data_IF_973751650287
#
_entry.id   IF_973751650287
#
_cell.length_a   1.000
_cell.length_b   1.000
_cell.length_c   1.000
_cell.angle_alpha   90.00
_cell.angle_beta   90.00
_cell.angle_gamma   90.00
#
_symmetry.space_group_name_H-M   'P 1'
#
loop_
_entity.id
_entity.type
_entity.pdbx_description
1 polymer ?
#
# COMPACT_ATOMS: atom_id res chain seq x y z
N UNK A 1 -62.70 -12.21 63.51
CA UNK A 1 -62.24 -10.92 62.65
C UNK A 1 -60.98 -10.86 61.91
N UNK A 2 -60.75 -11.07 60.55
CA UNK A 2 -59.58 -11.39 59.83
C UNK A 2 -58.77 -9.81 59.97
N UNK A 3 -57.50 -9.76 59.78
CA UNK A 3 -56.75 -8.65 59.16
C UNK A 3 -55.10 -9.39 58.98
N UNK A 4 -54.87 -9.61 58.26
CA UNK A 4 -53.57 -9.80 58.30
C UNK A 4 -52.84 -8.68 57.44
N UNK A 5 -52.34 -7.51 57.50
CA UNK A 5 -51.61 -6.29 56.51
C UNK A 5 -50.77 -7.20 55.24
N UNK A 6 -50.81 -6.89 54.42
CA UNK A 6 -50.54 -7.32 53.47
C UNK A 6 -49.10 -6.03 53.34
N UNK A 7 -48.10 -6.69 53.01
CA UNK A 7 -46.72 -6.25 52.69
C UNK A 7 -46.37 -6.33 51.12
N UNK A 8 -46.08 -5.16 50.48
CA UNK A 8 -45.84 -4.63 49.17
C UNK A 8 -44.72 -5.67 48.57
N UNK A 9 -44.89 -6.38 47.71
CA UNK A 9 -43.86 -6.73 46.26
C UNK A 9 -44.23 -5.58 45.38
N UNK A 10 -43.84 -4.64 45.41
CA UNK A 10 -43.96 -4.02 44.34
C UNK A 10 -42.73 -2.93 43.35
N UNK A 11 -41.83 -3.49 43.77
CA UNK A 11 -40.56 -2.68 42.61
C UNK A 11 -39.33 -3.49 42.07
N UNK A 12 -39.34 -5.19 41.65
CA UNK A 12 -38.71 -5.97 40.93
C UNK A 12 -39.33 -5.14 39.19
N UNK A 13 -40.43 -4.81 38.88
CA UNK A 13 -41.16 -5.27 37.60
C UNK A 13 -40.84 -4.03 36.93
N UNK A 14 -40.08 -2.58 38.14
CA UNK A 14 -39.97 -1.58 37.26
C UNK A 14 -38.95 -1.72 37.06
N UNK A 15 -37.95 -2.22 38.09
CA UNK A 15 -36.30 -2.28 36.78
C UNK A 15 -36.06 -3.12 35.76
N UNK A 16 -37.13 -4.00 35.80
CA UNK A 16 -36.80 -5.18 34.57
C UNK A 16 -37.55 -3.92 33.35
N UNK A 17 -38.48 -3.32 33.86
CA UNK A 17 -39.47 -2.59 32.53
C UNK A 17 -37.73 -1.32 31.82
N UNK A 18 -37.10 -0.63 32.76
CA UNK A 18 -36.34 0.33 32.49
C UNK A 18 -35.16 -0.74 31.93
N UNK A 19 -34.49 -1.27 32.34
CA UNK A 19 -33.41 -2.14 31.73
C UNK A 19 -33.81 -2.45 30.41
N UNK A 20 -34.70 -3.40 30.21
CA UNK A 20 -35.26 -3.55 28.79
C UNK A 20 -35.12 -2.19 27.66
N UNK A 21 -35.82 -0.80 28.36
CA UNK A 21 -35.45 -0.04 27.41
C UNK A 21 -34.23 0.77 27.29
N UNK A 22 -33.46 0.57 27.90
CA UNK A 22 -31.42 1.14 27.38
C UNK A 22 -31.06 0.10 26.64
N UNK A 23 -31.78 -1.56 26.74
CA UNK A 23 -30.90 -2.36 25.69
C UNK A 23 -31.84 -2.00 23.89
N UNK A 24 -33.08 -1.97 24.14
CA UNK A 24 -33.73 -1.34 22.54
C UNK A 24 -33.18 0.13 22.38
N UNK A 25 -32.52 0.85 23.04
CA UNK A 25 -31.92 2.09 22.62
C UNK A 25 -31.27 1.73 21.93
N UNK A 26 -29.98 0.57 22.55
CA UNK A 26 -28.49 0.69 22.29
C UNK A 26 -28.52 -0.33 21.00
N UNK A 27 -29.80 -1.24 21.23
CA UNK A 27 -30.05 -2.24 19.74
C UNK A 27 -30.11 -0.90 18.35
N UNK A 28 -31.00 -0.55 18.35
CA UNK A 28 -31.60 0.80 17.74
C UNK A 28 -30.65 1.52 16.94
N UNK A 29 -29.41 2.21 18.04
CA UNK A 29 -28.33 2.61 17.61
C UNK A 29 -27.20 1.94 16.95
N UNK A 30 -27.25 0.68 17.25
CA UNK A 30 -26.53 -0.50 16.02
C UNK A 30 -27.26 -0.32 14.62
N UNK A 31 -28.20 -0.88 15.07
CA UNK A 31 -29.47 -0.91 13.31
C UNK A 31 -29.04 0.55 12.69
N UNK A 32 -28.80 1.42 12.88
CA UNK A 32 -29.09 3.02 12.69
C UNK A 32 -27.56 3.05 11.72
N UNK A 33 -26.76 2.63 13.06
CA UNK A 33 -25.34 3.00 12.27
C UNK A 33 -25.09 1.94 11.01
N UNK A 34 -25.77 0.49 11.31
CA UNK A 34 -25.26 -0.45 10.47
C UNK A 34 -26.20 0.24 8.89
N UNK A 35 -27.45 0.83 9.12
CA UNK A 35 -27.90 1.37 7.50
C UNK A 35 -27.71 2.29 7.25
N UNK A 36 -26.89 3.22 8.14
CA UNK A 36 -25.61 4.37 7.61
C UNK A 36 -24.65 4.17 6.87
N UNK A 37 -23.83 2.71 7.34
CA UNK A 37 -22.43 2.17 6.70
C UNK A 37 -23.11 1.37 5.84
N UNK A 38 -24.57 1.16 5.32
CA UNK A 38 -24.63 0.21 4.10
C UNK A 38 -25.05 1.45 2.81
N UNK A 39 -25.99 2.43 3.71
CA UNK A 39 -26.32 3.36 2.70
C UNK A 39 -25.45 3.92 1.71
N UNK A 40 -24.03 4.31 2.94
CA UNK A 40 -22.94 5.36 2.09
C UNK A 40 -21.59 4.15 1.17
N UNK A 41 -22.30 2.94 1.65
CA UNK A 41 -21.25 2.44 1.14
C UNK A 41 -21.53 1.49 -0.43
N UNK A 42 -23.05 1.85 -0.63
CA UNK A 42 -23.55 1.47 -1.75
C UNK A 42 -23.87 2.59 -2.56
N UNK A 43 -23.63 3.58 -2.56
CA UNK A 43 -23.75 4.53 -3.45
C UNK A 43 -22.32 5.21 -4.34
N UNK A 44 -21.20 4.76 -4.37
CA UNK A 44 -20.49 5.07 -5.20
C UNK A 44 -20.02 3.47 -5.96
N UNK A 45 -20.53 2.60 -6.44
CA UNK A 45 -20.33 1.72 -7.63
C UNK A 45 -21.24 1.94 -8.41
N UNK A 46 -21.46 3.03 -8.84
CA UNK A 46 -21.77 3.36 -10.78
C UNK A 46 -21.03 2.89 -11.59
N UNK A 47 -21.52 1.42 -12.37
CA UNK A 47 -20.93 1.03 -13.04
C UNK A 47 -21.28 1.80 -14.14
N UNK A 48 -20.05 2.81 -14.87
CA UNK A 48 -20.15 3.44 -15.63
C UNK A 48 -20.19 2.44 -16.87
N UNK A 49 -21.15 2.54 -17.58
CA UNK A 49 -21.31 1.92 -18.85
C UNK A 49 -20.29 1.30 -19.16
N UNK A 50 -19.87 -0.46 -18.67
CA UNK A 50 -18.74 -1.10 -19.55
C UNK A 50 -19.31 -1.38 -20.62
N UNK A 51 -18.96 -0.93 -22.03
CA UNK A 51 -19.19 -1.03 -23.01
C UNK A 51 -18.20 -2.26 -23.24
N UNK A 52 -18.88 -3.38 -23.70
CA UNK A 52 -17.79 -4.53 -23.99
C UNK A 52 -16.96 -4.23 -25.09
N UNK A 53 -17.50 -3.51 -26.06
CA UNK A 53 -16.68 -2.95 -27.13
C UNK A 53 -15.57 -2.28 -26.49
N UNK A 54 -15.40 -1.37 -26.07
CA UNK A 54 -14.37 -1.20 -25.28
C UNK A 54 -13.30 -1.87 -24.83
N UNK A 55 -12.98 -2.68 -23.85
CA UNK A 55 -12.55 -3.58 -23.32
C UNK A 55 -12.19 -4.69 -24.10
N UNK A 56 -12.85 -4.68 -25.37
CA UNK A 56 -11.64 -5.93 -26.08
C UNK A 56 -10.89 -4.54 -26.70
N UNK A 57 -10.84 -3.84 -26.55
CA UNK A 57 -9.63 -2.37 -27.29
C UNK A 57 -8.41 -2.46 -26.11
N UNK A 58 -8.51 -2.31 -25.10
CA UNK A 58 -7.91 -2.50 -24.12
C UNK A 58 -6.77 -3.50 -23.44
N UNK A 59 -7.07 -4.36 -24.32
CA UNK A 59 -5.66 -5.23 -24.31
C UNK A 59 -5.08 -4.54 -25.14
N UNK A 60 -4.18 -3.60 -24.49
CA UNK A 60 -2.73 -3.08 -25.55
C UNK A 60 -1.97 -4.30 -24.75
N UNK A 61 -0.96 -4.45 -25.71
CA UNK A 61 -0.12 -6.04 -25.54
C UNK A 61 0.94 -5.31 -24.43
N UNK A 62 0.30 -5.71 -23.24
CA UNK A 62 1.38 -5.96 -22.10
C UNK A 62 2.99 -6.48 -22.40
N UNK A 63 3.35 -5.28 -22.23
CA UNK A 63 4.54 -6.05 -22.75
C UNK A 63 5.76 -6.45 -21.26
N UNK A 64 5.84 -7.62 -21.12
CA UNK A 64 6.23 -8.37 -19.66
C UNK A 64 6.99 -7.35 -19.29
N UNK A 65 7.28 -7.07 -17.97
CA UNK A 65 8.08 -6.09 -17.04
C UNK A 65 9.65 -6.60 -17.73
N UNK A 66 9.95 -7.49 -17.20
CA UNK A 66 11.49 -8.46 -17.59
C UNK A 66 11.82 -8.01 -19.06
N UNK A 67 10.95 -7.88 -20.02
CA UNK A 67 11.72 -7.83 -21.33
C UNK A 67 12.04 -6.27 -22.15
N UNK A 68 10.91 -5.37 -20.80
CA UNK A 68 11.37 -4.06 -21.30
C UNK A 68 12.71 -3.92 -20.40
N UNK A 69 13.01 -4.44 -19.09
CA UNK A 69 14.13 -4.01 -18.51
C UNK A 69 15.49 -5.03 -19.25
N UNK A 70 15.10 -5.66 -20.09
CA UNK A 70 16.21 -6.22 -20.68
C UNK A 70 16.84 -4.93 -22.04
N UNK A 71 15.40 -4.65 -22.62
CA UNK A 71 15.57 -3.57 -23.50
C UNK A 71 16.40 -2.33 -23.22
N UNK A 72 16.03 -2.09 -21.71
CA UNK A 72 16.82 -0.80 -21.25
C UNK A 72 18.01 -1.06 -20.94
N UNK A 73 18.30 -2.41 -19.83
CA UNK A 73 19.76 -1.86 -19.78
C UNK A 73 20.40 -2.62 -21.29
N UNK A 74 20.10 -2.79 -22.27
CA UNK A 74 20.90 -2.87 -23.22
C UNK A 74 21.10 -1.13 -23.93
N UNK A 75 19.95 -0.10 -23.76
CA UNK A 75 20.07 1.36 -23.93
C UNK A 75 20.85 1.82 -23.14
N UNK A 76 21.16 1.39 -21.67
CA UNK A 76 22.56 1.87 -20.61
C UNK A 76 23.70 1.65 -21.02
N UNK A 77 23.57 0.14 -21.77
CA UNK A 77 24.75 -0.20 -21.91
C UNK A 77 25.43 0.34 -23.09
N UNK A 78 24.55 0.53 -24.20
CA UNK A 78 24.89 0.65 -25.32
C UNK A 78 25.51 2.19 -25.31
N UNK A 79 25.07 3.11 -24.58
CA UNK A 79 24.87 4.72 -23.98
C UNK A 79 25.95 4.84 -23.07
N UNK A 80 26.54 4.03 -22.15
CA UNK A 80 27.75 4.06 -21.45
C UNK A 80 29.13 3.73 -22.85
N UNK A 81 28.91 2.65 -23.85
CA UNK A 81 30.10 2.45 -24.70
C UNK A 81 30.33 3.39 -25.72
N UNK A 82 29.09 4.24 -25.67
CA UNK A 82 29.52 5.79 -26.15
C UNK A 82 30.30 6.70 -25.77
N UNK A 83 29.45 6.65 -24.13
CA UNK A 83 30.84 7.32 -23.61
C UNK A 83 31.86 7.30 -23.02
N UNK A 84 32.03 6.38 -23.35
CA UNK A 84 33.16 5.85 -22.84
C UNK A 84 34.35 5.86 -23.90
N UNK A 85 33.86 5.40 -25.28
CA UNK A 85 34.47 5.58 -26.68
C UNK A 85 34.55 7.54 -27.35
N UNK A 86 33.69 8.16 -26.47
CA UNK A 86 34.24 9.47 -26.47
C UNK A 86 35.09 10.23 -25.58
N UNK A 87 35.23 9.83 -24.15
CA UNK A 87 36.11 10.26 -23.26
C UNK A 87 37.62 9.41 -23.65
N UNK A 88 37.55 8.26 -24.59
CA UNK A 88 38.83 7.80 -25.05
C UNK A 88 39.23 8.72 -26.00
N UNK A 89 38.31 8.98 -26.52
CA UNK A 89 39.06 9.98 -28.16
C UNK A 89 39.13 11.54 -27.30
N UNK A 90 38.45 11.74 -26.16
CA UNK A 90 39.32 13.36 -25.92
C UNK A 90 40.22 13.50 -25.15
N UNK A 91 40.62 11.81 -24.38
CA UNK A 91 42.13 11.30 -23.77
C UNK A 91 43.38 11.35 -24.95
N UNK A 92 42.82 10.92 -26.22
CA UNK A 92 43.97 10.51 -27.28
C UNK A 92 43.73 11.59 -27.92
N UNK A 93 43.54 12.63 -27.81
CA UNK A 93 43.22 14.20 -28.29
C UNK A 93 44.65 14.51 -29.08
N UNK A 94 45.93 14.46 -28.29
CA UNK A 94 47.10 14.99 -28.45
C UNK A 94 47.94 13.75 -29.14
N UNK A 95 47.77 12.67 -28.63
CA UNK A 95 48.71 11.55 -28.83
C UNK A 95 48.68 10.26 -29.46
N UNK A 96 47.36 10.98 -30.81
CA UNK A 96 47.21 9.36 -31.55
C UNK A 96 47.40 9.86 -32.83
N UNK A 97 47.61 8.89 -33.53
CA UNK A 97 48.17 9.22 -35.54
C UNK A 97 46.79 9.40 -35.67
N UNK A 98 47.22 10.11 -37.23
CA UNK A 98 46.12 9.60 -38.28
C UNK A 98 44.75 9.02 -38.31
N UNK A 99 45.19 7.68 -38.61
CA UNK A 99 44.61 7.10 -38.75
C UNK A 99 43.91 6.28 -37.39
N UNK A 100 44.53 6.46 -36.49
CA UNK A 100 44.25 5.42 -35.16
C UNK A 100 42.54 6.63 -34.65
N UNK A 101 43.20 8.03 -35.23
CA UNK A 101 42.07 9.01 -35.27
C UNK A 101 40.40 8.91 -36.23
N UNK A 102 41.40 8.54 -37.47
CA UNK A 102 39.94 7.83 -38.14
C UNK A 102 39.16 6.23 -37.62
N UNK A 103 39.90 5.60 -37.34
CA UNK A 103 39.10 4.23 -36.46
C UNK A 103 38.72 4.55 -35.37
N UNK A 104 39.16 5.35 -34.50
CA UNK A 104 38.19 5.72 -33.43
C UNK A 104 36.94 6.38 -33.93
N UNK A 105 37.08 7.62 -34.66
CA UNK A 105 35.77 8.00 -34.88
C UNK A 105 34.76 7.17 -35.33
N UNK A 106 35.35 6.60 -36.71
CA UNK A 106 34.05 5.42 -37.26
C UNK A 106 34.02 4.43 -36.01
N UNK A 107 34.02 3.94 -34.90
CA UNK A 107 33.94 3.00 -33.75
C UNK A 107 33.05 4.01 -33.26
N UNK A 108 33.29 5.25 -32.82
CA UNK A 108 32.02 6.24 -32.04
C UNK A 108 30.98 6.07 -33.14
N UNK A 109 31.17 6.41 -34.08
CA UNK A 109 30.09 6.38 -35.08
C UNK A 109 29.53 5.22 -35.44
N UNK A 110 29.66 3.65 -35.25
CA UNK A 110 28.77 3.13 -35.42
C UNK A 110 28.14 2.30 -33.95
N UNK A 111 28.78 2.82 -32.73
CA UNK A 111 27.86 2.81 -31.12
C UNK A 111 27.22 3.70 -31.36
N UNK A 112 27.25 4.99 -32.02
CA UNK A 112 26.36 6.14 -31.52
C UNK A 112 24.76 5.48 -32.47
N UNK A 113 24.83 4.76 -33.70
CA UNK A 113 24.55 4.72 -34.44
C UNK A 113 23.25 3.14 -33.78
N UNK A 114 24.21 2.07 -32.74
CA UNK A 114 23.70 1.10 -32.40
C UNK A 114 22.65 1.77 -31.06
N UNK A 115 23.25 2.51 -30.51
CA UNK A 115 22.68 3.50 -29.28
C UNK A 115 20.94 3.68 -29.80
N UNK A 116 21.21 4.60 -30.78
CA UNK A 116 19.79 5.20 -31.72
C UNK A 116 19.11 4.03 -32.15
N UNK A 117 19.50 2.75 -32.00
CA UNK A 117 18.68 1.57 -32.87
C UNK A 117 17.95 0.73 -31.47
N UNK A 118 19.17 1.14 -30.81
CA UNK A 118 18.24 0.64 -29.56
C UNK A 118 17.48 1.63 -28.71
N UNK A 119 17.28 2.69 -28.80
CA UNK A 119 16.38 3.52 -28.58
C UNK A 119 15.05 3.83 -28.87
N UNK A 120 15.33 3.57 -30.47
CA UNK A 120 14.33 3.54 -31.12
C UNK A 120 12.90 2.20 -30.72
N UNK A 121 13.94 1.17 -30.29
CA UNK A 121 13.32 -0.03 -29.95
C UNK A 121 12.58 -0.24 -28.49
N UNK A 122 13.03 1.00 -28.09
CA UNK A 122 12.54 1.27 -26.76
C UNK A 122 11.25 2.23 -26.69
N UNK A 123 10.18 1.41 -27.27
CA UNK A 123 8.95 2.71 -27.19
C UNK A 123 8.55 3.43 -26.26
N UNK A 124 8.95 4.95 -26.29
CA UNK A 124 8.79 5.76 -24.91
C UNK A 124 6.98 5.40 -24.39
N UNK A 125 6.44 5.13 -24.80
CA UNK A 125 4.68 4.88 -24.24
C UNK A 125 4.56 3.47 -23.39
N UNK A 126 5.89 2.39 -23.76
CA UNK A 126 5.79 1.25 -23.11
C UNK A 126 6.42 1.88 -21.76
N UNK A 127 7.54 2.30 -22.01
CA UNK A 127 8.70 3.21 -20.47
C UNK A 127 7.76 4.11 -19.68
N UNK A 128 6.82 4.98 -20.06
CA UNK A 128 5.87 6.02 -19.57
C UNK A 128 4.97 4.46 -18.34
N UNK A 129 4.38 3.79 -19.31
CA UNK A 129 3.55 2.36 -18.85
C UNK A 129 3.78 1.97 -18.04
N UNK A 130 5.59 1.32 -17.99
CA UNK A 130 6.14 0.56 -16.77
C UNK A 130 6.44 1.60 -15.29
N UNK A 131 7.07 2.66 -15.52
CA UNK A 131 6.92 3.88 -14.89
C UNK A 131 6.07 4.00 -14.16
N UNK A 132 4.93 3.77 -14.38
CA UNK A 132 4.12 4.16 -13.54
C UNK A 132 3.15 2.81 -13.07
N UNK A 133 3.71 1.33 -13.57
CA UNK A 133 3.48 0.27 -13.03
C UNK A 133 4.36 0.11 -11.84
N UNK A 134 5.43 0.46 -12.29
CA UNK A 134 7.05 0.02 -11.03
C UNK A 134 6.32 1.26 -9.75
N UNK A 135 6.11 2.50 -9.80
CA UNK A 135 5.39 3.42 -8.73
C UNK A 135 4.52 3.07 -8.38
N UNK A 136 3.23 2.46 -9.20
CA UNK A 136 2.16 1.85 -8.24
C UNK A 136 2.27 0.50 -7.03
N UNK A 137 3.79 -0.63 -7.72
CA UNK A 137 4.34 -1.33 -6.92
C UNK A 137 4.58 -0.66 -5.64
N UNK A 138 5.92 0.17 -5.64
CA UNK A 138 6.63 0.86 -5.01
C UNK A 138 5.53 1.55 -3.83
N UNK A 139 4.65 2.08 -4.48
CA UNK A 139 3.72 2.50 -3.32
C UNK A 139 3.08 1.47 -2.29
N UNK A 140 2.14 0.79 -3.00
CA UNK A 140 2.36 -0.64 -2.41
C UNK A 140 2.80 -0.74 -1.02
N UNK A 141 4.31 -1.51 -1.33
CA UNK A 141 5.08 -1.87 -1.13
C UNK A 141 5.22 -1.14 0.39
N UNK A 142 5.09 0.16 -0.14
CA UNK A 142 5.38 1.43 1.16
C UNK A 142 4.63 1.18 2.24
N UNK A 143 3.17 1.35 2.05
CA UNK A 143 1.81 0.97 2.16
C UNK A 143 1.57 0.13 3.85
N UNK A 144 2.61 -1.15 2.74
CA UNK A 144 2.22 -2.24 3.75
C UNK A 144 3.05 -2.44 4.34
N UNK A 145 4.32 -1.66 4.68
CA UNK A 145 5.45 -2.18 5.48
C UNK A 145 4.95 -0.19 6.33
N UNK A 146 4.50 0.38 5.84
CA UNK A 146 3.55 1.31 7.65
C UNK A 146 2.97 0.42 8.17
N UNK A 147 1.46 0.17 7.40
CA UNK A 147 0.58 -0.98 8.04
C UNK A 147 1.39 -1.60 8.85
N UNK A 148 2.56 -2.96 8.78
CA UNK A 148 3.05 -3.89 9.68
C UNK A 148 4.25 -3.07 10.79
N UNK A 149 4.69 -1.64 10.61
CA UNK A 149 4.93 -1.06 11.40
C UNK A 149 3.49 -0.26 12.95
N UNK A 150 2.64 0.14 12.59
CA UNK A 150 1.47 0.28 13.17
C UNK A 150 1.09 -1.06 13.44
N UNK A 151 1.06 -1.97 13.36
CA UNK A 151 0.48 -3.35 13.97
C UNK A 151 1.52 -3.43 15.21
N UNK A 152 2.71 -3.75 14.77
CA UNK A 152 3.59 -3.79 16.06
C UNK A 152 3.40 -2.69 16.84
N UNK A 153 3.59 -1.40 16.61
CA UNK A 153 3.07 -0.54 17.81
C UNK A 153 1.75 -0.97 18.64
N UNK A 154 1.25 -0.99 17.89
CA UNK A 154 -0.36 -1.67 18.37
C UNK A 154 0.01 -2.86 19.14
N UNK A 155 0.17 -3.73 18.77
CA UNK A 155 0.44 -4.90 19.96
C UNK A 155 1.67 -4.91 20.95
N UNK A 156 2.78 -4.08 20.73
CA UNK A 156 3.55 -3.50 22.32
C UNK A 156 2.59 -3.00 23.25
N UNK A 157 1.55 -1.76 23.04
CA UNK A 157 0.63 -1.17 23.77
C UNK A 157 0.25 -2.06 24.51
N UNK A 158 -0.83 -3.07 23.72
CA UNK A 158 -1.59 -4.21 24.45
C UNK A 158 -0.92 -5.12 25.51
N UNK A 159 0.27 -5.28 24.95
CA UNK A 159 1.07 -5.91 26.15
C UNK A 159 1.06 -5.01 27.14
N UNK A 160 2.09 -4.11 26.68
CA UNK A 160 2.37 -3.00 28.21
C UNK A 160 1.23 -2.64 28.93
N UNK A 161 0.04 -2.37 28.24
CA UNK A 161 -0.94 -2.07 29.04
C UNK A 161 -1.66 -3.63 29.84
N UNK A 162 -1.50 -5.16 29.28
CA UNK A 162 -2.00 -6.25 29.68
C UNK A 162 -1.05 -6.07 31.09
N UNK A 163 0.58 -6.12 30.91
CA UNK A 163 1.44 -6.10 32.32
C UNK A 163 0.87 -5.07 33.41
N UNK A 164 0.59 -3.70 33.32
CA UNK A 164 0.17 -2.84 33.93
C UNK A 164 -1.36 -3.49 34.66
N UNK A 165 -1.94 -3.88 34.08
CA UNK A 165 -3.09 -4.76 34.70
C UNK A 165 -2.63 -5.59 35.61
N UNK A 166 -2.01 -6.60 35.62
CA UNK A 166 -1.52 -7.94 36.06
C UNK A 166 -0.60 -7.35 37.75
N UNK A 167 0.45 -5.96 37.47
CA UNK A 167 0.66 -5.44 38.40
C UNK A 167 -0.27 -4.42 39.35
N UNK A 168 -1.20 -3.89 38.96
CA UNK A 168 -2.25 -3.35 39.80
C UNK A 168 -2.91 -4.73 40.19
N UNK A 169 -3.17 -5.65 39.51
CA UNK A 169 -3.98 -6.70 40.56
C UNK A 169 -3.38 -7.20 41.76
N UNK A 170 -2.20 -7.85 40.97
CA UNK A 170 -1.01 -7.88 42.52
C UNK A 170 -0.77 -7.18 43.44
N UNK A 171 -0.79 -5.92 43.38
CA UNK A 171 -0.97 -5.16 44.29
C UNK A 171 -1.75 -5.18 44.70
N UNK A 172 -3.44 -4.71 44.50
CA UNK A 172 -4.43 -5.26 45.19
C UNK A 172 -4.59 -6.23 46.55
N UNK A 173 -3.93 -7.73 45.99
CA UNK A 173 -3.92 -8.81 46.04
C UNK A 173 -3.25 -8.48 47.56
N UNK A 174 -2.18 -7.95 47.45
CA UNK A 174 -1.07 -7.94 48.55
C UNK A 174 -1.51 -7.04 49.67
N UNK A 175 -2.52 -5.79 48.95
CA UNK A 175 -3.21 -5.27 49.92
C UNK A 175 -4.23 -5.52 50.66
N UNK A 176 -4.98 -6.32 50.30
CA UNK A 176 -5.57 -7.50 50.97
C UNK A 176 -4.98 -8.36 52.06
N UNK A 177 -3.81 -8.80 51.63
CA UNK A 177 -3.66 -9.62 52.48
C UNK A 177 -3.15 -8.72 53.84
N UNK A 178 -2.12 -7.83 53.61
CA UNK A 178 -2.16 -6.76 54.76
C UNK A 178 -3.57 -6.64 55.88
N UNK A 179 -4.24 -6.40 55.02
CA UNK A 179 -5.63 -6.11 56.15
C UNK A 179 -6.37 -7.24 56.42
N UNK A 180 -5.93 -8.66 56.04
CA UNK A 180 -6.58 -9.98 57.02
C UNK A 180 -5.47 -10.47 58.05
#
# INVERSE_FOLDING_TARGET
MTGTPLRLYHTLDDDIKQGKKEEVGAQDEVNKWLENVHSKSSSSLNPLAHDPKQEKQRKLKTIPIPEVHKKLHLVLHSLAAVQGAMQQLQEKLVTSDANEWQEAIAKTTQLKADYLNAKEQLNMSQMSELKLKLDARRKKRMRQKKRKEEVKEDEQQELYERAQKHLAIDQWRHQIQQKI
#
